data_IF_228623786511
#
_entry.id   IF_228623786511
#
_cell.length_a   1.000
_cell.length_b   1.000
_cell.length_c   1.000
_cell.angle_alpha   90.00
_cell.angle_beta   90.00
_cell.angle_gamma   90.00
#
_symmetry.space_group_name_H-M   'P 1'
#
loop_
_entity.id
_entity.type
_entity.pdbx_description
1 polymer ?
#
# COMPACT_ATOMS: atom_id res chain seq x y z
N UNK A 1 8.86 -12.51 -19.79
CA UNK A 1 9.59 -11.46 -18.72
C UNK A 1 10.32 -11.32 -17.51
N UNK A 2 11.65 -11.74 -17.17
CA UNK A 2 12.00 -12.04 -16.20
C UNK A 2 12.13 -11.35 -15.52
N UNK A 3 11.50 -10.83 -14.00
CA UNK A 3 11.51 -9.57 -13.40
C UNK A 3 12.88 -9.76 -12.61
N UNK A 4 14.27 -8.81 -12.94
CA UNK A 4 15.58 -8.45 -12.37
C UNK A 4 14.75 -8.51 -10.66
N UNK A 5 15.55 -9.47 -9.86
CA UNK A 5 15.56 -8.31 -8.71
C UNK A 5 15.75 -7.29 -8.00
N UNK A 6 14.61 -6.63 -7.32
CA UNK A 6 14.75 -5.17 -6.83
C UNK A 6 16.31 -5.11 -5.91
N UNK A 7 17.16 -3.85 -6.08
CA UNK A 7 18.39 -3.69 -5.58
C UNK A 7 18.17 -2.20 -4.75
N UNK A 8 18.07 -2.17 -3.46
CA UNK A 8 18.60 -1.22 -2.55
C UNK A 8 20.19 -0.69 -2.14
N UNK A 9 20.78 -0.17 -2.75
CA UNK A 9 21.98 0.48 -2.37
C UNK A 9 23.23 -0.94 -2.41
N UNK A 10 22.96 -1.95 -4.00
CA UNK A 10 23.46 -2.95 -4.13
C UNK A 10 23.35 -4.26 -3.18
N UNK A 11 22.31 -4.08 -2.18
CA UNK A 11 21.70 -5.44 -1.61
C UNK A 11 20.63 -5.64 -2.27
N UNK A 12 20.56 -6.90 -2.30
CA UNK A 12 18.90 -7.74 -3.17
C UNK A 12 17.89 -6.95 -2.30
N UNK A 13 16.98 -6.87 -2.47
CA UNK A 13 16.13 -6.04 -2.25
C UNK A 13 14.39 -7.31 -2.20
N UNK A 14 13.70 -7.93 -1.28
CA UNK A 14 13.48 -8.60 -1.46
C UNK A 14 11.79 -8.37 -0.48
N UNK A 15 10.98 -7.97 -1.08
CA UNK A 15 9.89 -6.84 -0.65
C UNK A 15 9.05 -8.22 0.41
N UNK A 16 9.18 -9.55 0.35
CA UNK A 16 8.19 -10.82 0.80
C UNK A 16 8.81 -11.07 2.27
N UNK A 17 10.06 -10.26 2.41
CA UNK A 17 10.81 -10.40 3.73
C UNK A 17 10.36 -9.67 4.81
N UNK A 18 9.43 -8.52 4.20
CA UNK A 18 9.09 -7.55 5.19
C UNK A 18 7.80 -7.86 6.39
N UNK A 19 8.25 -7.47 7.58
CA UNK A 19 7.14 -7.80 8.66
C UNK A 19 6.20 -7.05 8.07
N UNK A 20 4.45 -8.05 7.98
CA UNK A 20 3.40 -7.42 7.88
C UNK A 20 2.63 -6.73 8.87
N UNK A 21 2.36 -5.67 9.16
CA UNK A 21 1.71 -5.38 10.03
C UNK A 21 0.18 -6.33 10.21
N UNK A 22 0.04 -6.27 12.02
CA UNK A 22 -1.04 -7.11 12.31
C UNK A 22 -2.21 -7.21 11.66
N UNK A 23 -2.91 -8.07 11.23
CA UNK A 23 -4.38 -7.98 10.66
C UNK A 23 -5.48 -7.39 12.37
N UNK A 24 -4.99 -7.50 13.43
CA UNK A 24 -5.47 -6.97 14.79
C UNK A 24 -6.34 -5.95 14.79
N UNK A 25 -7.35 -5.52 14.83
CA UNK A 25 -7.80 -4.21 15.21
C UNK A 25 -7.37 -3.77 16.20
N UNK A 26 -6.99 -2.73 16.20
CA UNK A 26 -6.34 -1.89 17.87
C UNK A 26 -6.94 -0.42 17.59
N UNK A 27 -7.04 0.17 18.89
CA UNK A 27 -7.38 1.21 19.02
C UNK A 27 -7.15 2.79 18.58
N UNK A 28 -7.60 3.26 17.35
CA UNK A 28 -6.76 4.86 16.85
C UNK A 28 -7.43 6.00 17.92
N UNK A 29 -7.02 7.24 17.51
CA UNK A 29 -6.99 8.28 17.65
C UNK A 29 -7.05 9.05 16.52
N UNK A 30 -7.71 9.95 16.02
CA UNK A 30 -7.44 10.89 14.68
C UNK A 30 -8.22 11.81 15.17
N UNK A 31 -7.84 13.16 15.00
CA UNK A 31 -8.34 14.36 15.62
C UNK A 31 -9.58 14.52 16.51
N UNK A 32 -8.95 13.69 17.67
CA UNK A 32 -9.98 13.33 18.86
C UNK A 32 -11.03 12.06 18.80
N UNK A 33 -11.44 11.81 17.53
CA UNK A 33 -12.30 10.23 17.37
C UNK A 33 -11.72 9.44 17.38
N UNK A 34 -11.83 8.18 17.88
CA UNK A 34 -11.52 7.21 18.39
C UNK A 34 -12.25 6.00 17.55
N UNK A 35 -11.57 4.95 17.19
CA UNK A 35 -11.85 4.20 16.19
C UNK A 35 -11.16 2.81 16.12
N UNK A 36 -11.52 2.01 16.17
CA UNK A 36 -10.90 0.94 15.93
C UNK A 36 -10.83 -0.06 14.69
N UNK A 37 -9.34 -0.16 14.17
CA UNK A 37 -9.51 -0.74 12.76
C UNK A 37 -8.14 -2.04 12.72
N UNK A 38 -7.71 -2.83 12.18
CA UNK A 38 -6.70 -3.25 11.83
C UNK A 38 -5.37 -2.34 11.80
N UNK A 39 -4.20 -2.28 12.30
CA UNK A 39 -2.59 -1.74 11.20
C UNK A 39 -2.77 -2.19 10.07
N UNK A 40 -2.60 -3.20 9.39
CA UNK A 40 -2.88 -3.74 8.27
C UNK A 40 -4.14 -3.17 7.29
N UNK A 41 -3.82 -2.35 6.32
CA UNK A 41 -4.75 -1.42 5.40
C UNK A 41 -5.03 -2.51 4.29
N UNK A 42 -6.26 -3.29 4.26
CA UNK A 42 -6.07 -4.31 2.76
C UNK A 42 -6.85 -3.60 1.62
N UNK A 43 -6.22 -3.23 0.42
CA UNK A 43 -6.19 -2.17 -0.76
C UNK A 43 -8.03 -2.31 -1.14
N UNK A 44 -8.55 -1.71 -1.15
CA UNK A 44 -9.65 -0.99 -1.98
C UNK A 44 -9.67 -1.37 -2.75
N UNK A 45 -10.95 -2.16 -3.50
CA UNK A 45 -10.83 -2.63 -5.12
C UNK A 45 -10.81 -0.85 -5.50
N UNK A 46 -10.03 -0.92 -6.93
CA UNK A 46 -9.91 0.01 -7.59
C UNK A 46 -11.06 0.37 -8.33
N UNK A 47 -11.39 1.66 -8.44
CA UNK A 47 -12.50 2.28 -8.54
C UNK A 47 -12.08 2.26 -10.48
N UNK A 48 -13.04 1.77 -11.16
CA UNK A 48 -12.53 1.70 -12.60
C UNK A 48 -13.59 3.62 -13.64
N UNK A 49 -14.18 4.12 -12.31
CA UNK A 49 -14.46 5.42 -12.88
C UNK A 49 -13.28 6.45 -12.61
N UNK A 50 -12.53 5.77 -11.78
CA UNK A 50 -11.70 6.91 -11.13
C UNK A 50 -10.64 7.56 -12.28
N UNK A 51 -10.21 8.59 -13.06
CA UNK A 51 -9.40 8.69 -14.18
C UNK A 51 -8.03 9.44 -12.93
N UNK A 52 -7.05 8.89 -13.16
CA UNK A 52 -5.87 9.43 -12.65
C UNK A 52 -4.63 10.09 -13.44
N UNK A 53 -4.64 11.16 -13.35
CA UNK A 53 -3.91 12.42 -14.13
C UNK A 53 -2.83 12.23 -13.40
N UNK A 54 -1.43 12.12 -13.91
CA UNK A 54 0.12 12.29 -13.52
C UNK A 54 0.80 12.06 -14.47
N UNK A 55 1.11 13.63 -14.45
CA UNK A 55 2.19 14.63 -15.41
C UNK A 55 1.86 14.87 -16.67
N UNK A 56 0.06 14.99 -17.23
CA UNK A 56 -0.39 14.92 -18.07
C UNK A 56 -0.49 14.08 -18.74
N UNK A 57 0.05 12.55 -18.34
CA UNK A 57 -0.95 11.33 -18.70
C UNK A 57 -1.82 10.73 -17.91
N UNK A 58 -3.24 10.25 -18.53
CA UNK A 58 -4.24 9.30 -18.30
C UNK A 58 -3.91 8.05 -17.74
N UNK A 59 -4.30 7.61 -16.43
CA UNK A 59 -3.94 6.23 -16.39
C UNK A 59 -5.35 5.70 -15.83
N UNK A 60 -5.93 4.50 -17.01
CA UNK A 60 -6.64 4.24 -16.74
C UNK A 60 -6.30 2.68 -15.60
N UNK A 61 -7.18 2.21 -14.69
CA UNK A 61 -6.77 0.91 -14.09
C UNK A 61 -7.13 -0.23 -15.02
#
# INVERSE_FOLDING_TARGET
MTNSPLRYRGVAYDASQHEHPSTEAVEHTYRGQHYVAPLRHEPAPADPSTDLQYRGAHYHH
#
